data_IF_301675959065
#
_entry.id   IF_301675959065
#
_cell.length_a   1.000
_cell.length_b   1.000
_cell.length_c   1.000
_cell.angle_alpha   90.00
_cell.angle_beta   90.00
_cell.angle_gamma   90.00
#
_symmetry.space_group_name_H-M   'P 1'
#
loop_
_entity.id
_entity.type
_entity.pdbx_description
1 polymer ?
#
# COMPACT_ATOMS: atom_id res chain seq x y z
N UNK A 1 -18.85 13.35 43.25
CA UNK A 1 -17.77 13.49 42.65
C UNK A 1 -17.25 12.70 41.62
N UNK A 2 -17.53 11.40 40.96
CA UNK A 2 -17.34 10.34 40.31
C UNK A 2 -17.77 10.37 39.12
N UNK A 3 -18.91 10.87 38.95
CA UNK A 3 -19.56 10.85 37.49
C UNK A 3 -19.12 12.40 37.33
N UNK A 4 -18.69 13.70 37.61
CA UNK A 4 -18.42 14.57 37.04
C UNK A 4 -16.67 14.63 36.87
N UNK A 5 -15.84 13.45 37.21
CA UNK A 5 -14.74 13.57 36.63
C UNK A 5 -15.06 12.76 35.24
N UNK A 6 -15.63 11.40 34.77
CA UNK A 6 -16.02 10.59 34.29
C UNK A 6 -16.46 11.89 32.68
N UNK A 7 -17.68 12.29 33.04
CA UNK A 7 -17.93 13.56 31.78
C UNK A 7 -16.76 14.15 31.43
N UNK A 8 -16.12 14.56 32.20
CA UNK A 8 -14.82 15.80 31.76
C UNK A 8 -13.70 14.84 30.87
N UNK A 9 -13.69 13.54 31.22
CA UNK A 9 -12.45 12.91 30.84
C UNK A 9 -13.34 12.39 29.16
N UNK A 10 -14.70 12.28 29.18
CA UNK A 10 -15.70 11.99 27.89
C UNK A 10 -15.91 13.10 27.18
N UNK A 11 -15.65 14.45 28.11
CA UNK A 11 -15.64 15.33 26.79
C UNK A 11 -13.94 16.01 26.61
N UNK A 12 -13.25 15.81 26.95
CA UNK A 12 -11.59 15.37 26.90
C UNK A 12 -11.45 15.00 25.83
N UNK A 13 -12.01 13.88 25.96
CA UNK A 13 -11.22 12.36 24.81
C UNK A 13 -12.56 13.15 23.39
N UNK A 14 -13.83 13.35 23.52
CA UNK A 14 -14.44 14.07 22.24
C UNK A 14 -13.86 15.04 21.36
N UNK A 15 -13.36 16.60 22.44
CA UNK A 15 -12.53 17.59 21.89
C UNK A 15 -11.10 17.31 21.08
N UNK A 16 -10.81 16.37 21.49
CA UNK A 16 -9.29 15.70 21.05
C UNK A 16 -9.64 15.08 19.97
N UNK A 17 -10.29 14.15 19.53
CA UNK A 17 -11.21 13.44 18.26
C UNK A 17 -11.58 14.43 17.19
N UNK A 18 -12.57 15.41 17.52
CA UNK A 18 -12.94 16.77 17.00
C UNK A 18 -11.73 17.44 16.36
N UNK A 19 -10.60 17.97 17.27
CA UNK A 19 -9.57 18.46 16.72
C UNK A 19 -9.03 17.53 15.67
N UNK A 20 -8.77 15.87 16.02
CA UNK A 20 -8.02 15.21 14.49
C UNK A 20 -8.50 15.38 13.72
N UNK A 21 -10.14 15.08 13.64
CA UNK A 21 -10.47 15.32 12.61
C UNK A 21 -10.81 17.00 11.73
N UNK A 22 -11.04 18.20 12.43
CA UNK A 22 -10.82 19.51 11.83
C UNK A 22 -9.48 19.42 11.48
N UNK A 23 -8.56 18.97 11.97
CA UNK A 23 -7.05 19.31 11.24
C UNK A 23 -6.99 18.57 10.05
N UNK A 24 -7.42 17.16 9.82
CA UNK A 24 -7.35 16.18 8.54
C UNK A 24 -8.27 16.71 7.48
N UNK A 25 -9.53 17.74 7.95
CA UNK A 25 -10.09 18.39 7.00
C UNK A 25 -9.59 19.38 6.34
N UNK A 26 -8.99 19.91 6.85
CA UNK A 26 -7.93 21.13 7.00
C UNK A 26 -6.84 21.10 6.48
N UNK A 27 -6.19 20.00 5.89
CA UNK A 27 -5.40 19.66 5.17
C UNK A 27 -5.26 18.71 4.62
N UNK A 28 -7.02 18.39 3.91
CA UNK A 28 -7.82 17.57 2.93
C UNK A 28 -8.07 19.08 1.83
N UNK A 29 -8.50 20.24 2.59
CA UNK A 29 -9.41 21.11 1.78
C UNK A 29 -7.95 21.95 1.53
N UNK A 30 -6.66 22.05 1.85
CA UNK A 30 -5.19 22.85 1.21
C UNK A 30 -4.99 21.80 0.67
N UNK A 31 -4.70 20.68 0.37
CA UNK A 31 -4.57 19.43 -1.04
C UNK A 31 -5.43 20.01 -1.81
N UNK A 32 -6.65 19.94 -1.73
CA UNK A 32 -7.70 20.39 -2.77
C UNK A 32 -7.49 21.39 -3.23
N UNK A 33 -7.73 22.64 -2.76
CA UNK A 33 -7.01 23.72 -3.41
C UNK A 33 -5.84 23.93 -3.74
N UNK A 34 -4.78 23.11 -3.42
CA UNK A 34 -3.46 23.78 -4.55
C UNK A 34 -3.97 22.49 -5.79
N UNK A 35 -4.45 21.32 -5.79
CA UNK A 35 -4.80 21.04 -7.13
C UNK A 35 -5.96 21.97 -7.83
N UNK A 36 -6.66 22.86 -6.93
CA UNK A 36 -7.21 23.52 -8.00
C UNK A 36 -6.62 24.90 -8.54
N UNK A 37 -5.33 25.14 -7.22
CA UNK A 37 -4.58 26.38 -8.11
C UNK A 37 -3.68 25.74 -9.14
N UNK A 38 -3.13 24.57 -9.18
CA UNK A 38 -2.97 23.87 -10.45
C UNK A 38 -3.35 23.46 -11.54
N UNK A 39 -4.58 23.67 -11.48
CA UNK A 39 -5.49 23.37 -12.28
C UNK A 39 -5.81 24.73 -13.60
N UNK A 40 -5.77 26.05 -12.38
CA UNK A 40 -5.39 27.38 -12.73
C UNK A 40 -4.82 27.78 -13.34
N UNK A 41 -3.71 27.58 -12.74
CA UNK A 41 -2.18 27.62 -13.74
C UNK A 41 -1.83 26.90 -14.94
N UNK A 42 -2.78 25.90 -15.25
CA UNK A 42 -2.38 25.23 -16.28
C UNK A 42 -2.87 25.95 -17.49
N UNK A 43 -4.16 26.59 -17.45
CA UNK A 43 -5.00 27.85 -18.17
C UNK A 43 -3.78 29.19 -18.23
N UNK A 44 -3.44 29.96 -17.18
CA UNK A 44 -2.46 30.70 -17.70
C UNK A 44 -1.57 30.50 -18.17
N UNK A 45 -0.72 29.50 -18.17
CA UNK A 45 0.42 28.89 -18.75
C UNK A 45 0.32 28.63 -20.43
N UNK A 46 -0.87 28.03 -21.28
CA UNK A 46 -1.07 27.64 -22.32
C UNK A 46 -0.84 28.72 -23.31
N UNK A 47 -0.69 30.40 -22.77
CA UNK A 47 -0.94 31.40 -23.36
C UNK A 47 0.97 31.97 -23.33
N UNK A 48 1.54 31.49 -22.36
CA UNK A 48 2.57 32.45 -22.63
C UNK A 48 3.77 31.02 -23.11
N UNK A 49 3.32 30.21 -23.06
CA UNK A 49 4.00 28.80 -23.70
C UNK A 49 4.61 29.43 -25.44
N UNK A 50 3.68 30.30 -26.30
CA UNK A 50 3.81 30.14 -27.13
C UNK A 50 4.98 31.10 -28.11
N UNK A 51 5.43 31.84 -26.64
CA UNK A 51 6.91 33.07 -27.34
C UNK A 51 7.90 32.40 -26.59
N UNK A 52 7.97 31.03 -26.02
CA UNK A 52 9.42 30.75 -26.11
C UNK A 52 10.10 28.83 -26.49
N UNK A 53 8.93 29.05 -27.88
CA UNK A 53 9.52 27.98 -29.06
C UNK A 53 11.19 28.41 -29.37
N UNK A 54 11.76 29.00 -29.24
CA UNK A 54 13.70 29.24 -29.50
C UNK A 54 14.55 28.91 -28.10
N UNK A 55 14.59 27.56 -27.87
CA UNK A 55 15.98 27.14 -28.05
C UNK A 55 15.71 25.66 -27.85
N UNK A 56 16.53 25.15 -28.59
CA UNK A 56 17.32 23.65 -29.05
C UNK A 56 16.30 22.86 -29.80
N UNK A 57 16.44 22.19 -30.66
CA UNK A 57 15.49 21.36 -31.31
C UNK A 57 16.46 19.75 -30.29
N UNK A 58 15.14 18.85 -30.12
CA UNK A 58 15.95 17.05 -30.08
C UNK A 58 16.27 16.77 -28.81
N UNK A 59 15.47 16.66 -28.13
CA UNK A 59 15.71 15.36 -26.56
C UNK A 59 14.20 14.89 -26.74
N UNK A 60 14.50 13.96 -27.45
CA UNK A 60 13.29 12.95 -27.18
C UNK A 60 13.58 12.45 -25.61
N UNK A 61 12.81 12.73 -24.63
CA UNK A 61 12.90 12.39 -23.56
C UNK A 61 12.34 10.87 -23.09
N UNK A 62 13.66 9.91 -23.65
CA UNK A 62 13.83 8.55 -23.03
C UNK A 62 13.50 8.08 -21.55
N UNK A 63 13.40 7.45 -21.14
CA UNK A 63 13.27 7.31 -19.96
C UNK A 63 15.41 7.19 -19.80
N UNK A 64 15.54 7.80 -18.65
CA UNK A 64 16.96 8.36 -18.55
C UNK A 64 17.89 7.21 -18.32
N UNK A 65 18.54 7.15 -19.46
CA UNK A 65 19.27 6.14 -20.08
C UNK A 65 20.14 5.54 -19.70
N UNK A 66 20.60 6.30 -18.45
CA UNK A 66 21.43 5.70 -16.98
C UNK A 66 20.79 5.60 -15.80
N UNK A 67 19.61 5.66 -15.68
CA UNK A 67 19.41 6.28 -14.11
C UNK A 67 18.02 5.53 -14.03
N UNK A 68 18.07 4.54 -13.44
CA UNK A 68 16.30 3.56 -12.93
C UNK A 68 15.81 4.07 -12.19
N UNK A 69 16.17 5.00 -11.44
CA UNK A 69 15.14 5.51 -10.11
C UNK A 69 13.99 5.77 -10.38
N UNK A 70 12.80 5.98 -10.00
CA UNK A 70 11.40 6.72 -10.26
C UNK A 70 11.47 8.10 -9.46
N UNK A 71 11.19 8.58 -10.47
CA UNK A 71 10.49 9.92 -9.99
C UNK A 71 9.34 9.55 -8.72
N UNK A 72 9.14 10.72 -7.74
CA UNK A 72 8.25 10.45 -6.68
C UNK A 72 6.82 10.20 -6.91
N UNK A 73 6.33 10.60 -7.98
CA UNK A 73 4.91 10.59 -8.75
C UNK A 73 4.67 9.29 -9.31
N UNK A 74 5.96 8.22 -9.93
CA UNK A 74 6.05 7.37 -10.30
C UNK A 74 5.51 6.20 -9.10
N UNK A 75 6.93 6.40 -8.28
CA UNK A 75 6.45 6.19 -6.78
C UNK A 75 5.55 5.83 -6.25
N UNK A 76 4.96 7.51 -5.86
CA UNK A 76 3.67 7.27 -5.68
C UNK A 76 2.29 6.60 -6.45
N UNK A 77 2.26 6.29 -7.23
CA UNK A 77 1.96 5.24 -8.23
C UNK A 77 1.70 3.67 -7.92
N UNK A 78 2.97 3.58 -7.48
CA UNK A 78 3.46 2.36 -7.00
C UNK A 78 2.77 1.82 -5.51
N UNK A 79 3.13 3.12 -4.96
CA UNK A 79 2.40 2.94 -3.19
C UNK A 79 1.41 2.47 -3.33
N UNK A 80 0.30 3.53 -3.88
CA UNK A 80 -1.09 3.08 -3.91
C UNK A 80 -1.71 1.39 -4.79
N UNK A 81 -0.60 0.78 -4.98
CA UNK A 81 -0.93 -0.95 -5.52
C UNK A 81 -0.82 -1.16 -3.69
N UNK A 82 0.08 -1.47 -3.13
CA UNK A 82 0.46 -1.84 -1.76
C UNK A 82 -0.67 -1.12 -0.74
N UNK A 83 -1.07 -0.21 -1.08
CA UNK A 83 -2.19 0.67 -0.37
C UNK A 83 -3.38 -0.05 -0.81
N UNK A 84 -3.99 -0.26 -1.71
CA UNK A 84 -5.00 -1.08 -2.13
C UNK A 84 -5.30 -2.39 -1.48
N UNK A 85 -3.74 -2.94 -1.72
CA UNK A 85 -3.83 -4.45 -0.74
C UNK A 85 -3.85 -4.42 0.35
N UNK A 86 -3.30 -3.32 1.14
CA UNK A 86 -3.29 -3.27 2.63
C UNK A 86 -5.45 -2.96 3.07
N UNK A 87 -5.75 -2.28 2.72
CA UNK A 87 -7.28 -1.99 2.41
C UNK A 87 -8.31 -2.86 1.94
N UNK A 88 -7.69 -4.03 1.03
CA UNK A 88 -8.13 -4.99 1.19
C UNK A 88 -8.47 -6.30 2.21
N UNK A 89 -6.91 -6.28 2.64
CA UNK A 89 -6.52 -7.21 3.76
C UNK A 89 -7.77 -7.03 4.49
N UNK A 90 -7.63 -5.39 5.29
CA UNK A 90 -8.35 -5.12 6.04
C UNK A 90 -9.99 -4.97 5.64
N UNK A 91 -10.51 -5.30 4.83
CA UNK A 91 -11.72 -5.51 4.49
C UNK A 91 -12.24 -6.81 4.61
N UNK A 92 -11.15 -8.28 4.03
CA UNK A 92 -11.36 -9.45 4.89
C UNK A 92 -11.70 -9.69 5.79
N UNK A 93 -10.93 -9.25 7.00
CA UNK A 93 -10.38 -9.18 8.28
C UNK A 93 -11.68 -9.45 8.66
N UNK A 94 -12.01 -7.32 8.47
CA UNK A 94 -13.54 -6.91 8.86
C UNK A 94 -14.43 -8.06 8.48
N UNK A 95 -14.84 -8.52 7.21
CA UNK A 95 -15.83 -9.07 6.84
C UNK A 95 -16.03 -10.93 7.77
N UNK A 96 -14.56 -11.39 7.77
CA UNK A 96 -14.70 -12.85 8.65
C UNK A 96 -14.64 -12.55 10.12
N UNK A 97 -14.61 -11.31 10.33
CA UNK A 97 -15.11 -10.89 12.45
C UNK A 97 -16.33 -10.99 12.25
N UNK A 98 -17.17 -10.02 11.51
CA UNK A 98 -18.44 -10.42 11.12
C UNK A 98 -19.07 -10.92 11.22
N UNK A 99 -18.78 -12.66 10.46
CA UNK A 99 -19.25 -13.88 10.46
C UNK A 99 -19.24 -14.74 11.56
N UNK A 100 -17.75 -14.32 12.29
CA UNK A 100 -17.61 -15.15 13.06
C UNK A 100 -18.71 -14.36 14.57
N UNK A 101 -18.50 -13.36 14.63
CA UNK A 101 -19.48 -12.62 15.86
C UNK A 101 -21.05 -12.95 15.41
N UNK A 102 -21.26 -13.41 14.11
CA UNK A 102 -22.83 -13.77 14.18
C UNK A 102 -22.99 -15.31 13.78
N UNK A 103 -21.86 -16.14 14.53
CA UNK A 103 -21.70 -17.24 14.07
C UNK A 103 -22.32 -18.15 12.70
N UNK A 104 -21.84 -17.23 11.67
CA UNK A 104 -21.83 -18.00 10.55
C UNK A 104 -20.52 -18.46 9.95
N UNK A 105 -20.70 -19.82 9.11
CA UNK A 105 -20.03 -20.42 8.55
C UNK A 105 -19.12 -19.63 7.77
N UNK A 106 -17.50 -19.82 7.19
CA UNK A 106 -17.11 -19.42 6.45
C UNK A 106 -16.27 -20.54 5.77
N UNK A 107 -17.71 -19.87 4.83
CA UNK A 107 -17.52 -21.06 3.51
C UNK A 107 -17.02 -20.12 2.25
N UNK A 108 -16.52 -20.76 1.68
CA UNK A 108 -15.76 -19.85 0.24
C UNK A 108 -14.97 -18.64 0.54
N UNK A 109 -13.67 -19.09 1.43
CA UNK A 109 -12.95 -18.21 1.22
C UNK A 109 -12.25 -17.45 0.60
N UNK A 110 -11.97 -17.97 -0.40
CA UNK A 110 -11.73 -17.68 -2.26
C UNK A 110 -12.65 -16.51 -2.43
N UNK A 111 -13.68 -16.61 -2.58
CA UNK A 111 -14.86 -15.87 -3.42
C UNK A 111 -15.00 -14.96 -2.24
N UNK A 112 -14.21 -15.04 -0.95
CA UNK A 112 -14.64 -13.30 0.00
C UNK A 112 -13.66 -12.48 -0.31
N UNK A 113 -12.21 -13.68 -0.06
CA UNK A 113 -11.11 -12.72 -0.82
C UNK A 113 -11.37 -12.12 -1.91
N UNK A 114 -11.59 -12.66 -3.35
CA UNK A 114 -11.39 -12.33 -4.57
C UNK A 114 -13.14 -10.95 -4.30
N UNK A 115 -14.01 -10.80 -4.07
CA UNK A 115 -14.96 -9.90 -3.88
C UNK A 115 -14.50 -8.96 -3.19
N UNK A 116 -13.89 -8.71 -1.96
CA UNK A 116 -13.39 -7.33 -1.31
C UNK A 116 -12.07 -7.37 -1.65
N UNK A 117 -11.44 -7.70 -2.51
CA UNK A 117 -10.46 -7.09 -3.62
C UNK A 117 -10.75 -6.34 -4.48
N UNK A 118 -11.99 -6.97 -5.03
CA UNK A 118 -12.52 -6.13 -6.66
C UNK A 118 -13.06 -5.37 -5.80
N UNK A 119 -13.92 -5.07 -4.74
CA UNK A 119 -14.65 -4.15 -4.74
C UNK A 119 -13.51 -2.71 -4.22
N UNK A 120 -12.31 -2.98 -3.37
CA UNK A 120 -11.26 -2.15 -3.23
C UNK A 120 -10.77 -1.59 -4.41
N UNK A 121 -10.27 -2.45 -5.34
CA UNK A 121 -9.62 -1.71 -6.49
C UNK A 121 -10.83 -1.00 -7.75
N UNK A 122 -11.99 -1.16 -7.14
CA UNK A 122 -13.06 -0.27 -7.84
C UNK A 122 -13.00 1.22 -7.25
N UNK A 123 -13.32 1.33 -5.99
CA UNK A 123 -13.51 2.42 -4.87
C UNK A 123 -12.01 3.27 -5.07
N UNK A 124 -10.41 2.33 -4.83
CA UNK A 124 -9.85 3.25 -5.08
C UNK A 124 -8.83 3.56 -6.27
N UNK A 125 -9.89 3.24 -7.55
CA UNK A 125 -9.78 3.62 -9.08
C UNK A 125 -8.25 3.05 -9.55
N UNK A 126 -7.64 2.30 -8.58
CA UNK A 126 -6.51 1.71 -9.04
C UNK A 126 -6.31 0.44 -10.49
N UNK A 127 -5.76 1.51 -11.71
CA UNK A 127 -5.81 0.38 -12.92
C UNK A 127 -4.88 -0.31 -12.97
N UNK A 128 -4.95 -1.43 -12.19
CA UNK A 128 -4.11 -2.51 -12.46
C UNK A 128 -4.09 -3.55 -13.47
N UNK A 129 -3.68 -3.92 -13.82
CA UNK A 129 -3.55 -5.52 -15.38
C UNK A 129 -4.38 -6.59 -14.74
N UNK A 130 -4.94 -7.73 -14.80
CA UNK A 130 -5.50 -8.44 -14.38
C UNK A 130 -4.76 -9.38 -13.75
N UNK A 131 -3.31 -9.80 -14.52
CA UNK A 131 -2.46 -10.33 -13.94
C UNK A 131 -1.85 -10.26 -12.46
N UNK A 132 -1.87 -8.59 -12.12
CA UNK A 132 -1.28 -8.34 -10.97
C UNK A 132 -2.15 -8.49 -9.86
N UNK A 133 -3.69 -8.20 -10.38
CA UNK A 133 -5.34 -8.62 -9.67
C UNK A 133 -4.86 -10.09 -9.05
N UNK A 134 -4.60 -11.04 -9.86
CA UNK A 134 -4.62 -12.21 -9.54
C UNK A 134 -3.90 -12.17 -8.65
N UNK A 135 -2.20 -11.91 -8.68
CA UNK A 135 -1.21 -12.25 -7.89
C UNK A 135 -1.24 -11.05 -6.46
N UNK A 136 -2.30 -10.47 -6.41
CA UNK A 136 -3.14 -9.79 -5.54
C UNK A 136 -3.63 -10.99 -4.49
N UNK A 137 -4.79 -11.39 -5.14
CA UNK A 137 -5.33 -12.38 -4.91
C UNK A 137 -5.43 -13.50 -4.05
N UNK A 138 -3.88 -13.83 -4.83
CA UNK A 138 -3.30 -15.26 -4.53
C UNK A 138 -2.92 -15.05 -2.95
N UNK A 139 -1.66 -13.88 -3.10
CA UNK A 139 -1.60 -13.62 -1.81
C UNK A 139 -2.41 -13.15 -0.26
N UNK A 140 -3.19 -12.91 -0.56
CA UNK A 140 -4.31 -12.83 0.47
C UNK A 140 -4.81 -13.53 0.81
N UNK A 141 -5.07 -14.76 -0.25
CA UNK A 141 -5.65 -16.13 -0.02
C UNK A 141 -4.70 -16.90 0.43
N UNK A 142 -3.38 -17.13 0.40
CA UNK A 142 -2.50 -17.92 1.25
C UNK A 142 -2.37 -17.24 2.56
N UNK A 143 -2.51 -15.81 2.53
CA UNK A 143 -2.47 -15.28 4.01
C UNK A 143 -3.68 -15.53 5.09
N UNK A 144 -4.89 -15.61 4.04
CA UNK A 144 -6.11 -16.05 5.31
C UNK A 144 -6.19 -17.81 5.46
N UNK A 145 -5.83 -18.74 3.91
CA UNK A 145 -5.64 -19.70 4.11
C UNK A 145 -4.58 -20.39 5.20
N UNK A 146 -3.66 -19.69 5.43
CA UNK A 146 -2.82 -19.88 6.37
C UNK A 146 -3.52 -20.10 8.00
N UNK A 147 -3.77 -18.75 8.32
CA UNK A 147 -4.84 -18.09 9.49
C UNK A 147 -6.11 -19.47 9.49
N UNK A 148 -6.51 -19.93 9.03
CA UNK A 148 -7.67 -20.77 9.15
C UNK A 148 -7.12 -22.20 9.42
N UNK A 149 -5.40 -22.62 8.14
CA UNK A 149 -5.21 -23.80 8.38
C UNK A 149 -4.27 -24.30 10.17
N UNK A 150 -4.12 -23.00 10.36
CA UNK A 150 -3.30 -23.47 11.79
C UNK A 150 -3.67 -22.72 12.79
N UNK A 151 -4.78 -21.90 12.85
CA UNK A 151 -5.69 -21.65 14.38
C UNK A 151 -6.82 -21.97 14.29
N UNK A 152 -7.20 -22.04 15.72
CA UNK A 152 -9.00 -21.96 15.78
C UNK A 152 -9.50 -20.75 14.91
N UNK A 153 -10.34 -20.92 14.15
CA UNK A 153 -11.26 -19.33 13.62
C UNK A 153 -11.86 -18.71 15.30
N UNK A 154 -11.16 -17.82 15.93
CA UNK A 154 -11.52 -16.64 16.44
C UNK A 154 -10.89 -15.79 16.17
N UNK A 155 -11.69 -14.62 16.94
CA UNK A 155 -11.92 -13.14 16.96
C UNK A 155 -10.15 -12.56 17.22
N UNK A 156 -9.51 -13.43 18.29
CA UNK A 156 -8.03 -13.02 18.89
C UNK A 156 -7.49 -13.46 17.94
N UNK A 157 -7.16 -14.76 17.51
CA UNK A 157 -6.20 -15.02 16.27
C UNK A 157 -6.07 -14.40 15.43
N UNK A 158 -7.22 -14.46 14.72
CA UNK A 158 -7.53 -13.64 13.42
C UNK A 158 -6.80 -12.04 13.79
N UNK A 159 -7.16 -11.33 14.65
CA UNK A 159 -6.78 -10.17 14.56
C UNK A 159 -4.74 -9.66 15.08
N UNK A 160 -4.93 -11.20 15.82
CA UNK A 160 -3.34 -10.96 15.96
C UNK A 160 -2.51 -11.56 14.67
N UNK A 161 -3.07 -12.24 13.85
CA UNK A 161 -2.31 -12.57 12.49
C UNK A 161 -2.53 -11.27 11.38
N UNK A 162 -3.54 -10.84 11.44
CA UNK A 162 -3.88 -9.50 10.64
C UNK A 162 -2.57 -8.76 10.88
N UNK A 163 -2.61 -8.09 12.16
CA UNK A 163 -1.60 -7.30 12.83
C UNK A 163 0.03 -7.60 12.20
N UNK A 164 -0.01 -9.33 12.39
CA UNK A 164 1.80 -9.53 11.83
C UNK A 164 1.49 -9.16 10.37
N UNK A 165 0.48 -9.68 9.60
CA UNK A 165 -0.02 -9.28 7.89
C UNK A 165 0.31 -7.61 7.41
N UNK A 166 0.08 -7.23 8.53
CA UNK A 166 0.02 -5.90 8.09
C UNK A 166 1.58 -5.75 8.37
N UNK A 167 2.69 -6.03 9.44
CA UNK A 167 4.04 -5.77 9.49
C UNK A 167 4.42 -5.98 8.15
N UNK A 168 4.03 -7.61 7.47
CA UNK A 168 4.38 -8.03 6.16
C UNK A 168 4.19 -6.96 5.10
N UNK A 169 2.95 -6.76 5.04
CA UNK A 169 2.85 -5.64 4.36
C UNK A 169 3.66 -4.06 4.20
N UNK A 170 3.86 -3.53 5.84
CA UNK A 170 4.46 -2.60 5.61
C UNK A 170 6.05 -2.68 5.24
N UNK A 171 6.76 -3.99 5.72
CA UNK A 171 7.52 -3.73 5.15
C UNK A 171 8.50 -4.02 3.62
N UNK A 172 6.89 -4.66 3.32
CA UNK A 172 7.05 -4.40 1.29
C UNK A 172 6.87 -3.36 0.68
N UNK A 173 6.45 -2.12 1.65
CA UNK A 173 6.21 -1.21 1.25
C UNK A 173 7.90 -0.57 1.19
N UNK A 174 8.41 -0.62 2.90
CA UNK A 174 10.04 -0.16 2.39
C UNK A 174 11.04 -0.84 1.72
N UNK A 175 10.80 -2.02 1.31
CA UNK A 175 11.75 -3.10 0.00
C UNK A 175 11.19 -2.24 -1.30
N UNK A 176 10.19 -1.88 -1.63
CA UNK A 176 9.20 -1.24 -2.77
C UNK A 176 10.13 0.20 -3.14
N UNK A 177 10.15 0.96 -1.89
CA UNK A 177 10.48 2.34 -1.64
C UNK A 177 12.13 2.29 -1.89
N UNK A 178 12.94 1.37 -1.16
CA UNK A 178 14.36 1.31 -1.12
C UNK A 178 14.57 1.15 -2.65
N UNK A 179 14.42 -0.11 -3.51
CA UNK A 179 15.10 -0.60 -4.41
C UNK A 179 14.08 0.56 -5.66
N UNK A 180 12.93 1.18 -5.70
CA UNK A 180 12.45 2.01 -6.47
C UNK A 180 13.72 3.20 -6.77
N UNK A 181 14.44 3.28 -5.44
CA UNK A 181 14.79 4.78 -5.41
C UNK A 181 16.20 4.62 -6.15
N UNK A 182 16.80 3.13 -6.66
CA UNK A 182 18.04 2.25 -6.67
C UNK A 182 18.66 3.22 -8.23
N UNK A 183 19.45 3.70 -8.78
CA UNK A 183 19.73 3.92 -9.91
C UNK A 183 20.31 3.16 -11.02
N UNK A 184 20.90 1.99 -10.64
CA UNK A 184 21.22 0.90 -11.30
C UNK A 184 19.92 -0.55 -11.19
N UNK A 185 19.75 -1.43 -12.08
CA UNK A 185 19.04 -2.14 -12.01
C UNK A 185 19.99 -3.78 -11.48
N UNK A 186 20.54 -3.39 -11.44
CA UNK A 186 21.95 -4.69 -10.94
C UNK A 186 21.78 -4.18 -8.99
N UNK A 187 21.60 -2.81 -8.88
CA UNK A 187 21.87 -2.67 -7.28
C UNK A 187 19.83 -2.41 -6.89
N UNK A 188 19.70 -2.72 -7.81
CA UNK A 188 17.70 -3.06 -7.21
C UNK A 188 17.78 -4.58 -7.23
N UNK A 189 18.35 -5.38 -8.18
CA UNK A 189 18.29 -6.39 -8.06
C UNK A 189 18.84 -7.16 -6.90
N UNK A 190 19.93 -6.83 -6.39
CA UNK A 190 20.89 -7.13 -4.93
C UNK A 190 20.03 -6.77 -4.26
N UNK A 191 19.27 -5.37 -3.70
CA UNK A 191 18.99 -5.38 -3.19
C UNK A 191 16.75 -6.22 -3.13
N UNK A 192 16.62 -6.39 -3.86
CA UNK A 192 15.49 -7.59 -4.21
C UNK A 192 15.62 -8.70 -3.95
N UNK A 193 16.61 -9.81 -4.18
CA UNK A 193 17.41 -10.67 -3.86
C UNK A 193 17.88 -10.76 -2.48
N UNK A 194 18.32 -9.90 -1.63
CA UNK A 194 18.72 -9.80 -0.68
C UNK A 194 17.62 -10.14 0.58
N UNK A 195 17.25 -11.97 0.59
CA UNK A 195 16.42 -12.18 1.66
C UNK A 195 16.87 -12.25 2.70
N UNK A 196 17.99 -12.17 3.48
CA UNK A 196 19.09 -12.04 4.60
C UNK A 196 18.26 -10.46 5.22
N UNK A 197 19.06 -9.37 4.69
CA UNK A 197 18.45 -8.25 5.14
C UNK A 197 17.22 -7.44 4.72
N UNK A 198 16.50 -8.49 4.41
CA UNK A 198 14.60 -8.17 4.33
C UNK A 198 14.08 -9.12 5.28
N UNK A 199 14.53 -10.15 5.90
CA UNK A 199 14.66 -10.94 6.95
C UNK A 199 14.95 -10.30 8.36
N UNK A 200 15.98 -9.99 8.37
CA UNK A 200 17.11 -9.03 9.73
C UNK A 200 15.63 -8.00 9.74
N UNK A 201 15.03 -6.63 8.60
CA UNK A 201 14.88 -6.03 9.03
C UNK A 201 13.18 -6.53 9.21
N UNK A 202 12.61 -7.45 8.62
CA UNK A 202 11.87 -7.86 8.91
C UNK A 202 11.20 -8.12 10.79
N UNK A 203 12.08 -9.22 11.41
CA UNK A 203 12.22 -9.61 12.77
C UNK A 203 12.70 -8.11 13.51
N UNK A 204 13.39 -7.54 13.34
CA UNK A 204 13.06 -6.02 14.11
C UNK A 204 12.09 -5.49 13.94
N UNK A 205 11.00 -5.38 12.98
CA UNK A 205 10.10 -5.40 13.05
C UNK A 205 8.71 -5.73 13.91
N UNK A 206 8.79 -6.95 13.76
CA UNK A 206 8.01 -8.00 14.90
C UNK A 206 8.51 -7.65 16.23
N UNK A 207 9.68 -7.89 16.51
CA UNK A 207 10.21 -7.57 17.97
C UNK A 207 9.74 -6.01 18.53
N UNK A 208 9.58 -5.01 17.48
CA UNK A 208 9.19 -3.67 18.42
C UNK A 208 7.81 -3.45 18.43
N UNK A 209 7.07 -4.34 17.98
CA UNK A 209 5.84 -4.49 17.72
C UNK A 209 5.17 -5.80 18.92
N UNK A 210 6.34 -6.33 19.72
CA UNK A 210 5.61 -7.55 20.34
C UNK A 210 4.85 -8.45 19.88
N UNK A 211 5.41 -8.83 18.31
CA UNK A 211 4.88 -10.09 17.66
C UNK A 211 5.54 -11.31 17.13
N UNK A 212 5.18 -12.44 17.76
CA UNK A 212 6.05 -13.54 17.70
C UNK A 212 5.21 -14.13 16.82
N UNK A 213 6.31 -14.88 15.76
CA UNK A 213 5.86 -15.68 14.78
C UNK A 213 6.71 -16.74 14.78
N UNK A 214 6.49 -18.08 14.13
CA UNK A 214 7.44 -19.28 13.69
C UNK A 214 8.05 -18.90 13.06
N UNK A 215 9.38 -19.36 12.68
CA UNK A 215 10.21 -19.70 11.75
C UNK A 215 9.97 -19.78 10.38
N UNK A 216 8.98 -20.76 10.37
CA UNK A 216 8.58 -21.26 8.79
C UNK A 216 7.26 -20.35 8.16
N UNK A 217 6.17 -19.87 9.43
CA UNK A 217 5.31 -18.66 8.31
C UNK A 217 7.09 -17.28 8.41
N UNK A 218 7.60 -16.81 8.76
CA UNK A 218 8.70 -15.83 8.89
C UNK A 218 9.52 -16.24 7.53
N UNK A 219 10.03 -17.04 6.93
CA UNK A 219 10.39 -17.68 5.88
C UNK A 219 9.27 -17.31 4.59
N UNK A 220 8.12 -17.68 4.63
CA UNK A 220 6.76 -17.36 3.99
C UNK A 220 6.83 -15.91 3.53
N UNK A 221 7.07 -15.67 4.83
CA UNK A 221 6.62 -13.57 4.53
C UNK A 221 7.69 -13.11 3.82
N UNK A 222 8.75 -13.29 4.04
CA UNK A 222 9.99 -12.76 3.23
C UNK A 222 9.84 -13.26 2.03
N UNK A 223 9.28 -14.30 1.07
CA UNK A 223 9.22 -14.44 0.32
C UNK A 223 7.82 -13.66 -0.29
N UNK A 224 7.30 -13.77 0.43
CA UNK A 224 5.44 -12.97 -0.36
C UNK A 224 6.00 -11.67 0.04
N UNK A 225 7.06 -11.02 0.91
CA UNK A 225 7.78 -9.36 1.07
C UNK A 225 8.14 -9.17 -0.70
N UNK A 226 9.52 -9.92 -0.92
CA UNK A 226 10.03 -10.27 -1.89
C UNK A 226 9.26 -10.30 -3.31
N UNK A 227 8.71 -11.19 -3.23
CA UNK A 227 7.31 -11.24 -4.60
C UNK A 227 6.44 -10.23 -4.61
N UNK A 228 5.73 -9.85 -3.92
CA UNK A 228 5.13 -8.36 -3.30
C UNK A 228 5.99 -7.40 -4.54
N UNK A 229 7.33 -6.76 -4.03
CA UNK A 229 8.14 -5.99 -4.22
C UNK A 229 8.50 -5.86 -5.86
N UNK A 230 8.47 -7.19 -6.35
CA UNK A 230 9.04 -7.62 -7.60
C UNK A 230 8.33 -7.21 -8.42
N UNK A 231 7.09 -8.25 -8.04
CA UNK A 231 5.45 -7.64 -8.94
C UNK A 231 5.06 -6.29 -9.13
N UNK A 232 5.35 -5.44 -8.63
CA UNK A 232 4.94 -3.79 -8.52
C UNK A 232 6.39 -3.22 -9.06
N UNK A 233 7.22 -3.52 -8.89
CA UNK A 233 8.58 -3.08 -9.74
C UNK A 233 8.39 -3.48 -10.82
N UNK A 234 8.55 -4.80 -11.46
CA UNK A 234 7.86 -5.02 -12.78
C UNK A 234 7.40 -4.37 -13.33
N UNK A 235 6.01 -3.87 -12.63
CA UNK A 235 4.57 -3.61 -13.47
C UNK A 235 4.76 -1.77 -13.73
N UNK A 236 6.01 -1.07 -13.07
CA UNK A 236 6.33 -0.05 -13.90
C UNK A 236 7.54 0.24 -14.65
N UNK A 237 8.46 -1.26 -14.79
CA UNK A 237 9.09 -1.11 -15.86
C UNK A 237 8.34 -1.63 -17.33
N UNK A 238 7.49 -2.25 -17.19
CA UNK A 238 6.52 -2.86 -18.37
C UNK A 238 5.81 -1.37 -18.77
N UNK A 239 5.48 -0.26 -18.06
CA UNK A 239 5.12 0.69 -18.72
C UNK A 239 5.45 1.67 -19.65
N UNK A 240 4.79 2.15 -20.33
CA UNK A 240 5.91 2.61 -21.60
C UNK A 240 5.52 4.11 -21.44
N UNK A 241 7.27 4.91 -21.21
CA UNK A 241 7.49 6.10 -21.16
C UNK A 241 6.40 7.10 -21.17
N UNK A 242 5.50 7.99 -20.03
CA UNK A 242 4.61 8.93 -20.90
C UNK A 242 5.17 10.09 -21.74
N UNK A 243 6.70 10.49 -21.68
CA UNK A 243 7.24 10.80 -22.58
C UNK A 243 7.09 10.88 -24.37
N UNK A 244 6.62 9.63 -24.80
CA UNK A 244 6.07 9.60 -26.03
C UNK A 244 4.44 9.42 -26.59
N UNK A 245 3.63 9.92 -25.92
CA UNK A 245 2.32 10.13 -25.69
C UNK A 245 1.89 11.47 -26.34
N UNK A 246 2.04 12.37 -26.76
CA UNK A 246 2.04 13.73 -27.33
C UNK A 246 1.77 13.66 -28.97
#
# INVERSE_FOLDING_TARGET
MEIVKICILVSLFCVINLSKMLIYYLNSFVIFTREFEDCRNHDSLRKNARNLAQASSLRIITKRTFDCSLTSDELMTLLQILYTEMLALNDIVGSILMRINRGEAIDNLGVIVREKLRQRILVEHTKLPELRIQNMENRLLEQMNYVFSNFPANSANILYMYDVFKEELDQSLLVVDYAARQKSEDTRNDILNNLSDIRVAFDARLICNNLTVNEELKIDMVLRIRRRAMDIIEHHLNKDSRANNN
#
